data_IF_549679399772
#
_entry.id   IF_549679399772
#
_cell.length_a   1.000
_cell.length_b   1.000
_cell.length_c   1.000
_cell.angle_alpha   90.00
_cell.angle_beta   90.00
_cell.angle_gamma   90.00
#
_symmetry.space_group_name_H-M   'P 1'
#
loop_
_entity.id
_entity.type
_entity.pdbx_description
1 polymer ?
#
# COMPACT_ATOMS: atom_id res chain seq x y z
N UNK A 1 1.20 19.63 -1.56
CA UNK A 1 0.24 18.86 -2.01
C UNK A 1 1.10 17.64 -3.28
N UNK A 2 2.36 18.38 -4.01
CA UNK A 2 2.89 17.58 -5.32
C UNK A 2 3.99 16.51 -4.06
N UNK A 3 4.58 16.65 -3.05
CA UNK A 3 4.90 15.53 -2.52
C UNK A 3 4.34 14.49 -2.11
N UNK A 4 2.73 15.06 -1.71
CA UNK A 4 2.35 13.33 -1.20
C UNK A 4 1.48 12.89 -2.46
N UNK A 5 1.45 13.81 -3.84
CA UNK A 5 1.14 12.74 -5.25
C UNK A 5 2.47 12.05 -5.31
N UNK A 6 3.42 12.57 -5.92
CA UNK A 6 4.79 11.96 -5.96
C UNK A 6 4.97 10.62 -5.34
N UNK A 7 4.46 10.27 -3.70
CA UNK A 7 4.76 9.12 -3.33
C UNK A 7 3.82 8.13 -3.54
N UNK A 8 2.21 8.77 -3.82
CA UNK A 8 1.31 7.63 -4.86
C UNK A 8 1.53 7.28 -5.93
N UNK A 9 1.77 8.17 -6.95
CA UNK A 9 2.67 8.13 -8.11
C UNK A 9 3.63 6.70 -8.13
N UNK A 10 5.04 6.59 -6.70
CA UNK A 10 5.55 5.76 -6.92
C UNK A 10 5.12 4.55 -6.62
N UNK A 11 4.11 4.46 -5.21
CA UNK A 11 3.46 3.02 -5.45
C UNK A 11 2.96 2.40 -6.58
N UNK A 12 2.25 3.09 -7.50
CA UNK A 12 1.52 2.79 -8.58
C UNK A 12 2.94 2.01 -9.80
N UNK A 13 3.33 2.87 -9.70
CA UNK A 13 5.24 2.13 -10.48
C UNK A 13 5.28 1.43 -10.15
N UNK A 14 5.40 1.09 -8.74
CA UNK A 14 5.83 -0.47 -7.70
C UNK A 14 4.77 -1.31 -7.78
N UNK A 15 3.98 -1.19 -7.95
CA UNK A 15 2.46 -2.23 -7.95
C UNK A 15 2.45 -2.76 -9.56
N UNK A 16 2.81 -1.94 -10.32
CA UNK A 16 3.30 -2.40 -12.34
C UNK A 16 3.81 -3.37 -12.32
N UNK A 17 4.97 -2.75 -11.39
CA UNK A 17 6.34 -3.67 -11.48
C UNK A 17 6.15 -5.21 -11.32
N UNK A 18 5.55 -5.01 -10.25
CA UNK A 18 5.66 -6.50 -9.26
C UNK A 18 4.55 -7.16 -10.26
N UNK A 19 3.53 -7.09 -10.62
CA UNK A 19 2.35 -7.42 -11.37
C UNK A 19 1.53 -8.53 -10.70
N UNK A 20 1.72 -8.99 -10.82
CA UNK A 20 0.80 -10.82 -10.14
C UNK A 20 1.29 -11.01 -9.19
N UNK A 21 2.23 -10.73 -7.97
CA UNK A 21 2.67 -10.89 -7.04
C UNK A 21 2.39 -9.83 -6.48
N UNK A 22 1.90 -8.78 -6.61
CA UNK A 22 1.40 -7.47 -5.85
C UNK A 22 0.11 -7.69 -4.85
N UNK A 23 0.77 -7.76 -3.56
CA UNK A 23 -0.89 -7.72 -2.74
C UNK A 23 -1.07 -6.35 -2.26
N UNK A 24 -2.08 -6.15 -2.26
CA UNK A 24 -2.32 -4.66 -1.24
C UNK A 24 -3.02 -5.51 -0.07
N UNK A 25 -2.33 -4.58 1.21
CA UNK A 25 -2.70 -5.28 2.28
C UNK A 25 -3.76 -4.54 3.12
N UNK A 26 -4.93 -4.35 2.66
CA UNK A 26 -5.90 -3.64 2.28
C UNK A 26 -6.30 -3.31 4.13
N UNK A 27 -7.43 -3.86 4.74
CA UNK A 27 -8.03 -4.02 6.04
C UNK A 27 -7.38 -4.68 6.88
N UNK A 28 -6.62 -5.52 6.39
CA UNK A 28 -5.87 -6.61 7.26
C UNK A 28 -3.89 -6.11 7.69
N UNK A 29 -3.90 -4.51 7.05
CA UNK A 29 -3.00 -4.01 8.00
C UNK A 29 -2.89 -3.29 9.28
N UNK A 30 -4.46 -3.39 9.91
CA UNK A 30 -4.57 -2.93 11.19
C UNK A 30 -4.14 -4.21 11.78
N UNK A 31 -3.19 -4.36 12.67
CA UNK A 31 -3.84 -5.47 13.93
C UNK A 31 -4.41 -5.26 14.38
N UNK A 32 -5.89 -6.26 14.39
CA UNK A 32 -6.38 -6.41 15.15
C UNK A 32 -6.46 -5.82 16.44
N UNK A 33 -6.25 -4.83 17.38
CA UNK A 33 -6.63 -4.33 18.49
C UNK A 33 -6.71 -6.41 19.36
N UNK A 34 -6.28 -6.39 19.82
CA UNK A 34 -6.33 -7.57 20.80
C UNK A 34 -6.48 -6.86 21.97
N UNK A 35 -7.65 -6.49 22.51
CA UNK A 35 -7.81 -5.93 23.94
C UNK A 35 -7.43 -7.23 24.77
N UNK A 36 -7.00 -7.16 25.61
CA UNK A 36 -6.56 -8.25 26.85
C UNK A 36 -7.32 -8.62 28.11
#
# INVERSE_FOLDING_TARGET
>A
MAQRIAKYNRLLRIEKKLGDPAESAGATTVPCFRPD
#
